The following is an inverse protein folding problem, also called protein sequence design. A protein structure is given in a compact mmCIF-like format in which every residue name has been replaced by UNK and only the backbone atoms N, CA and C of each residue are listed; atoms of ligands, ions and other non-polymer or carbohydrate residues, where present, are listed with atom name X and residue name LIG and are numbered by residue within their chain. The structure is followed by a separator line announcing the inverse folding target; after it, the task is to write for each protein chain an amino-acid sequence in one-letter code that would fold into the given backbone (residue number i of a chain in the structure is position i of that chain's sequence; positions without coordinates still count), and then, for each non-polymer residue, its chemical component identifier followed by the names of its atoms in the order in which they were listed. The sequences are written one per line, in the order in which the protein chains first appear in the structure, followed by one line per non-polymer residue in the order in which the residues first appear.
data_IF_954705131853
#
_entry.id   IF_954705131853
#
_cell.length_a   1.000
_cell.length_b   1.000
_cell.length_c   1.000
_cell.angle_alpha   90.00
_cell.angle_beta   90.00
_cell.angle_gamma   90.00
#
_symmetry.space_group_name_H-M   'P 1'
#
loop_
_entity.id
_entity.type
_entity.pdbx_description
1 polymer ?
#
# COMPACT_ATOMS: atom_id res chain seq x y z
N UNK A 1 8.58 -18.63 12.53
CA UNK A 1 8.88 -17.75 13.08
C UNK A 1 7.79 -16.43 12.63
N UNK A 2 7.26 -16.00 13.78
CA UNK A 2 6.22 -15.03 13.74
C UNK A 2 6.98 -13.84 14.13
N UNK A 3 6.76 -12.85 13.20
CA UNK A 3 7.06 -11.23 12.92
C UNK A 3 7.01 -10.80 11.79
N UNK A 4 5.72 -10.29 11.07
CA UNK A 4 6.10 -9.41 10.02
C UNK A 4 4.76 -8.40 11.07
N UNK A 5 5.64 -7.37 11.71
CA UNK A 5 5.06 -6.31 12.46
C UNK A 5 4.57 -5.64 10.55
N UNK A 6 3.47 -5.65 10.12
CA UNK A 6 3.33 -4.69 8.93
C UNK A 6 2.91 -3.70 9.36
N UNK A 7 3.29 -2.43 8.98
CA UNK A 7 3.09 -1.02 9.36
C UNK A 7 2.51 -0.50 8.07
N UNK A 8 1.23 -0.09 8.01
CA UNK A 8 0.54 0.72 6.80
C UNK A 8 1.16 2.11 6.87
N UNK A 9 1.31 2.45 6.80
CA UNK A 9 1.54 4.52 6.72
C UNK A 9 0.90 4.75 5.60
N UNK A 10 -0.35 5.32 6.02
CA UNK A 10 -1.11 6.13 4.56
C UNK A 10 -0.98 7.65 4.54
N UNK A 11 -1.03 8.18 3.97
CA UNK A 11 -1.03 9.36 3.90
C UNK A 11 -1.90 9.90 4.40
N UNK A 12 -2.25 11.75 4.34
CA UNK A 12 -3.15 12.16 4.61
C UNK A 12 -4.48 12.35 3.79
N UNK A 13 -4.53 11.91 2.78
CA UNK A 13 -5.29 11.95 1.22
C UNK A 13 -6.40 10.18 1.72
N UNK A 14 -5.26 9.74 2.05
CA UNK A 14 -5.50 7.66 2.48
C UNK A 14 -6.03 8.28 3.39
N UNK A 15 -5.82 8.69 4.86
CA UNK A 15 -6.75 8.82 6.02
C UNK A 15 -8.06 8.89 6.08
N UNK A 16 -8.67 9.53 4.80
CA UNK A 16 -10.08 9.88 4.40
C UNK A 16 -11.07 8.58 4.11
N UNK A 17 -9.94 7.79 3.62
CA UNK A 17 -10.66 6.19 2.62
C UNK A 17 -11.21 5.73 4.08
N UNK A 18 -11.62 4.67 3.65
CA UNK A 18 -12.71 3.49 4.50
C UNK A 18 -11.87 2.50 5.03
N UNK A 19 -11.54 1.73 6.23
CA UNK A 19 -10.98 0.72 6.07
C UNK A 19 -10.83 -0.87 5.12
N UNK A 20 -11.71 -0.31 4.66
CA UNK A 20 -11.71 -1.91 3.48
C UNK A 20 -11.53 -1.67 2.48
N UNK A 21 -11.03 -0.14 2.41
CA UNK A 21 -10.13 0.41 1.18
C UNK A 21 -8.78 0.06 0.92
N UNK A 22 -8.53 0.59 2.42
CA UNK A 22 -6.87 0.60 2.76
C UNK A 22 -6.54 -1.00 3.20
N UNK A 23 -7.65 -1.98 3.22
CA UNK A 23 -7.45 -3.40 3.08
C UNK A 23 -6.85 -3.95 2.15
N UNK A 24 -7.60 -3.85 1.15
CA UNK A 24 -7.83 -3.60 -0.29
C UNK A 24 -6.31 -3.36 -0.92
N UNK A 25 -6.18 -2.67 -0.79
CA UNK A 25 -4.34 -1.42 -1.27
C UNK A 25 -3.85 -2.04 -1.08
N UNK A 26 -3.55 -2.90 0.37
CA UNK A 26 -3.04 -3.58 1.47
C UNK A 26 -2.30 -4.73 1.01
N UNK A 27 -4.15 -5.81 0.56
CA UNK A 27 -3.71 -7.07 0.13
C UNK A 27 -3.31 -7.04 -1.21
N UNK A 28 -3.47 -6.03 -2.37
CA UNK A 28 -3.03 -5.60 -3.80
C UNK A 28 -1.76 -5.77 -3.48
N UNK A 29 -0.87 -4.51 -2.38
CA UNK A 29 0.59 -4.71 -2.26
C UNK A 29 1.38 -5.72 -2.36
N UNK A 30 0.61 -6.87 -1.40
CA UNK A 30 1.44 -7.82 -0.64
C UNK A 30 1.29 -8.87 -1.55
N UNK A 31 0.40 -8.89 -2.62
CA UNK A 31 0.17 -10.12 -3.83
C UNK A 31 1.17 -9.61 -4.71
N UNK A 32 1.43 -8.06 -5.04
CA UNK A 32 2.18 -7.64 -6.06
C UNK A 32 3.87 -7.48 -6.21
N UNK A 33 4.03 -7.45 -4.46
CA UNK A 33 5.45 -7.65 -4.25
C UNK A 33 5.64 -9.04 -3.88
N UNK A 34 5.26 -9.96 -3.63
CA UNK A 34 5.98 -11.37 -4.07
C UNK A 34 5.62 -11.65 -5.97
N UNK A 35 4.94 -10.94 -6.52
CA UNK A 35 5.29 -11.23 -7.80
C UNK A 35 6.41 -10.85 -8.36
N UNK A 36 6.77 -9.78 -8.07
CA UNK A 36 7.66 -8.74 -8.65
C UNK A 36 8.50 -8.13 -7.41
N UNK A 37 9.79 -8.38 -8.01
CA UNK A 37 11.11 -7.44 -6.86
C UNK A 37 10.78 -6.00 -7.48
N UNK A 38 9.88 -4.84 -7.22
CA UNK A 38 9.71 -3.66 -7.27
C UNK A 38 9.88 -2.99 -6.05
N UNK A 39 10.08 -2.27 -5.81
CA UNK A 39 10.09 -0.90 -4.42
C UNK A 39 8.92 -0.12 -4.71
N UNK A 40 8.26 0.17 -5.46
CA UNK A 40 7.30 0.79 -5.92
C UNK A 40 5.91 0.41 -7.26
N UNK A 41 5.19 0.53 -6.86
CA UNK A 41 3.85 -0.31 -7.21
C UNK A 41 2.63 1.06 -7.50
N UNK A 42 2.25 0.75 -8.60
CA UNK A 42 0.94 1.57 -9.06
C UNK A 42 -0.16 0.35 -9.03
N UNK A 43 -1.88 0.67 -8.04
CA UNK A 43 -2.53 -0.43 -7.70
C UNK A 43 -3.76 0.26 -8.18
N UNK A 44 -4.60 -0.45 -8.68
CA UNK A 44 -5.92 0.16 -8.49
C UNK A 44 -7.15 -0.60 -7.91
N UNK A 45 -7.83 0.32 -6.62
CA UNK A 45 -8.50 -0.23 -6.09
C UNK A 45 -9.94 0.58 -6.14
N UNK A 46 -10.87 0.04 -6.60
CA UNK A 46 -12.55 1.11 -6.68
C UNK A 46 -12.67 1.91 -7.85
N UNK A 47 -11.77 1.75 -8.55
CA UNK A 47 -11.27 1.92 -9.99
C UNK A 47 -10.41 3.44 -9.63
N UNK A 48 -10.08 3.86 -8.10
CA UNK A 48 -8.79 4.58 -8.19
C UNK A 48 -7.40 4.23 -7.64
N UNK A 49 -6.62 5.12 -8.77
CA UNK A 49 -5.37 3.94 -8.49
C UNK A 49 -4.39 5.02 -7.08
N UNK A 50 -3.53 4.31 -6.94
CA UNK A 50 -3.28 4.21 -5.37
C UNK A 50 -1.01 4.12 -5.83
N UNK A 51 -0.51 5.05 -5.21
CA UNK A 51 0.99 4.70 -5.26
C UNK A 51 1.69 3.98 -3.99
N UNK A 52 2.23 3.08 -3.91
CA UNK A 52 2.65 2.24 -3.20
C UNK A 52 4.17 2.01 -2.84
N UNK A 53 4.64 2.16 -2.17
CA UNK A 53 6.35 2.21 -1.80
C UNK A 53 6.19 1.09 -0.81
N UNK A 54 7.39 -0.32 -1.01
CA UNK A 54 7.57 -0.94 -0.23
C UNK A 54 8.92 -0.32 0.60
N UNK A 55 8.73 -0.01 1.83
CA UNK A 55 9.95 0.41 2.65
C UNK A 55 10.93 -0.67 3.78
N UNK A 56 10.52 -1.87 2.89
CA UNK A 56 11.37 -2.86 3.84
C UNK A 56 10.92 -3.31 5.04
N UNK A 57 11.82 -3.03 6.03
CA UNK A 57 11.45 -3.71 7.41
C UNK A 57 10.66 -2.91 8.12
N UNK A 58 10.40 -1.68 7.78
CA UNK A 58 9.54 -0.79 8.16
C UNK A 58 8.00 -0.59 7.65
N UNK A 59 7.67 -1.79 6.43
CA UNK A 59 6.61 -1.67 6.35
C UNK A 59 6.23 -1.36 5.39
N UNK A 60 5.16 -0.16 4.66
CA UNK A 60 4.97 0.66 3.45
C UNK A 60 4.15 1.67 3.90
N UNK A 61 4.24 2.46 2.62
CA UNK A 61 3.60 3.79 2.31
C UNK A 61 2.60 3.43 1.23
N UNK A 62 1.30 4.01 1.25
CA UNK A 62 0.69 4.46 0.21
C UNK A 62 0.25 5.35 0.03
N UNK A 63 0.12 6.40 -0.59
CA UNK A 63 -0.63 7.37 -1.71
C UNK A 63 -1.22 7.54 -2.71
N UNK A 64 -2.28 9.04 -2.57
CA UNK A 64 -2.86 8.97 -3.88
C UNK A 64 -2.10 10.13 -4.82
N UNK A 65 -2.26 9.47 -6.09
CA UNK A 65 -1.67 9.96 -7.14
C UNK A 65 -1.31 11.49 -7.11
N UNK A 66 -2.30 12.54 -6.93
CA UNK A 66 -2.04 14.03 -6.51
C UNK A 66 -1.16 14.53 -5.39
N UNK A 67 -1.07 13.02 -4.34
CA UNK A 67 0.14 13.42 -2.88
C UNK A 67 1.22 12.76 -3.04
N UNK A 68 1.97 12.33 -4.49
CA UNK A 68 3.25 11.90 -5.20
C UNK A 68 3.78 12.98 -5.72
#
# INVERSE_FOLDING_TARGET
MNNKKFIGIWTLGLAAESSAIREQIETAFNKATKEKDDWFYKITVSGKNYFVADNGEFGFTAMLPDEY
#
